data_IF_104852034430
#
_entry.id   IF_104852034430
#
_cell.length_a   1.000
_cell.length_b   1.000
_cell.length_c   1.000
_cell.angle_alpha   90.00
_cell.angle_beta   90.00
_cell.angle_gamma   90.00
#
_symmetry.space_group_name_H-M   'P 1'
#
loop_
_entity.id
_entity.type
_entity.pdbx_description
1 polymer ?
#
# COMPACT_ATOMS: atom_id res chain seq x y z
N UNK A 1 -13.26 8.31 3.88
CA UNK A 1 -12.65 8.24 2.39
C UNK A 1 -11.34 7.54 2.53
N UNK A 2 -11.29 7.13 1.48
CA UNK A 2 -9.70 6.48 1.49
C UNK A 2 -8.37 7.57 1.35
N UNK A 3 -7.40 7.42 2.05
CA UNK A 3 -6.75 8.55 2.07
C UNK A 3 -5.15 8.04 1.59
N UNK A 4 -4.23 8.56 0.65
CA UNK A 4 -3.01 8.41 0.39
C UNK A 4 -2.19 9.14 1.06
N UNK A 5 -1.38 8.46 1.61
CA UNK A 5 -0.10 9.03 2.88
C UNK A 5 1.39 9.81 1.95
N UNK A 6 1.31 10.66 1.94
CA UNK A 6 2.17 11.53 0.95
C UNK A 6 3.76 11.67 1.75
N UNK A 7 5.22 11.68 0.95
CA UNK A 7 6.13 11.76 1.90
C UNK A 7 5.70 13.50 2.17
N UNK A 8 6.43 13.73 3.37
CA UNK A 8 7.03 15.08 3.74
C UNK A 8 8.33 15.81 3.28
N UNK A 9 8.22 16.39 3.08
CA UNK A 9 9.66 17.64 2.77
C UNK A 9 10.32 17.96 4.26
N UNK A 10 11.43 18.58 4.10
CA UNK A 10 12.34 19.24 5.42
C UNK A 10 11.45 20.60 5.88
N UNK A 11 10.60 21.43 5.26
CA UNK A 11 9.27 21.89 5.71
C UNK A 11 8.20 21.22 6.24
N UNK A 12 8.33 19.66 6.85
CA UNK A 12 6.87 19.28 6.58
C UNK A 12 5.97 19.30 6.00
N UNK A 13 6.35 19.62 4.55
CA UNK A 13 4.48 20.11 3.60
C UNK A 13 5.04 18.62 2.65
N UNK A 14 3.19 17.94 2.89
CA UNK A 14 3.42 17.08 1.70
C UNK A 14 3.92 17.09 0.45
N UNK A 15 4.65 16.12 0.12
CA UNK A 15 5.12 16.25 -1.55
C UNK A 15 4.23 16.03 -1.88
N UNK A 16 4.30 15.63 -3.74
CA UNK A 16 3.71 14.53 -4.68
C UNK A 16 3.85 13.45 -4.67
N UNK A 17 4.75 12.95 -3.82
CA UNK A 17 5.20 11.60 -4.06
C UNK A 17 4.58 11.03 -2.52
N UNK A 18 3.58 9.72 -3.13
CA UNK A 18 3.08 9.14 -2.39
C UNK A 18 3.36 8.27 -2.05
N UNK A 19 3.65 7.52 -0.46
CA UNK A 19 4.65 6.37 0.27
C UNK A 19 3.63 5.00 0.31
N UNK A 20 2.17 5.15 0.08
CA UNK A 20 1.09 4.40 0.54
C UNK A 20 -0.48 5.04 0.74
N UNK A 21 -1.20 4.48 1.21
CA UNK A 21 -2.22 4.37 1.29
C UNK A 21 -3.24 3.85 2.56
N UNK A 22 -4.51 4.93 2.90
CA UNK A 22 -5.41 4.37 3.61
C UNK A 22 -6.89 3.64 3.21
N UNK A 23 -7.11 2.29 3.88
CA UNK A 23 -8.67 1.53 3.24
C UNK A 23 -9.54 2.55 3.64
N UNK A 24 -10.42 1.75 3.60
CA UNK A 24 -12.05 2.68 4.19
C UNK A 24 -12.20 2.69 5.60
N UNK A 25 -11.64 1.67 6.08
CA UNK A 25 -11.24 0.84 7.93
C UNK A 25 -9.95 1.88 8.43
N UNK A 26 -9.87 2.31 8.12
CA UNK A 26 -8.61 3.16 8.55
C UNK A 26 -7.17 2.28 8.41
N UNK A 27 -6.89 1.16 7.96
CA UNK A 27 -5.54 0.40 7.46
C UNK A 27 -4.57 0.86 6.51
N UNK A 28 -3.31 0.84 7.26
CA UNK A 28 -2.18 1.31 6.09
C UNK A 28 -1.75 0.41 5.28
N UNK A 29 -1.70 0.71 4.24
CA UNK A 29 -0.87 0.24 3.11
C UNK A 29 -0.02 0.81 2.61
N UNK A 30 1.23 0.45 2.56
CA UNK A 30 2.20 0.62 2.13
C UNK A 30 2.84 -0.05 0.52
N UNK A 31 3.06 1.34 -0.20
CA UNK A 31 3.42 0.88 -1.62
C UNK A 31 4.51 -0.17 -1.90
N UNK A 32 4.68 -0.76 -2.70
CA UNK A 32 6.06 -1.36 -2.71
C UNK A 32 7.07 -0.74 -3.16
N UNK A 33 6.60 0.30 -4.16
CA UNK A 33 7.70 1.74 -4.34
C UNK A 33 7.01 2.99 -3.97
N UNK A 34 7.66 4.10 -3.79
CA UNK A 34 7.37 5.54 -3.41
C UNK A 34 6.13 5.83 -5.14
N UNK A 35 4.98 6.36 -4.97
CA UNK A 35 4.52 6.60 -6.32
C UNK A 35 4.51 8.09 -5.96
N UNK A 36 5.15 8.63 -7.96
CA UNK A 36 4.90 10.25 -8.32
C UNK A 36 3.46 10.57 -8.74
N UNK A 37 3.28 11.32 -7.98
CA UNK A 37 1.51 11.87 -8.20
C UNK A 37 1.76 13.11 -8.78
N UNK A 38 3.16 13.58 -9.83
CA UNK A 38 2.91 14.88 -10.42
C UNK A 38 2.33 14.79 -11.73
N UNK A 39 2.17 15.80 -12.27
CA UNK A 39 1.54 15.68 -13.65
C UNK A 39 0.11 15.31 -14.26
N UNK A 40 0.14 14.77 -15.42
CA UNK A 40 -1.52 14.50 -15.71
C UNK A 40 -2.19 13.70 -14.61
N UNK A 41 -3.20 13.98 -14.67
CA UNK A 41 -3.86 13.21 -13.47
C UNK A 41 -4.81 11.90 -13.75
N UNK A 42 -4.60 11.05 -15.26
CA UNK A 42 -4.64 10.04 -15.33
C UNK A 42 -3.90 9.40 -15.61
N UNK A 43 -2.27 9.72 -15.91
CA UNK A 43 -1.13 8.79 -15.51
C UNK A 43 -0.77 8.63 -14.08
N UNK A 44 -0.63 9.46 -13.34
CA UNK A 44 -0.21 8.97 -12.30
C UNK A 44 -1.53 8.10 -11.47
N UNK A 45 -2.79 8.24 -11.47
CA UNK A 45 -3.86 7.71 -11.11
C UNK A 45 -3.43 6.26 -11.65
N UNK A 46 -3.32 6.00 -13.29
CA UNK A 46 -2.74 4.79 -13.13
C UNK A 46 -1.79 3.89 -13.16
N UNK A 47 -0.70 4.88 -12.44
CA UNK A 47 0.20 4.31 -11.68
C UNK A 47 -0.13 3.86 -10.05
N UNK A 48 -0.72 4.55 -9.65
CA UNK A 48 -0.92 4.22 -8.21
C UNK A 48 -2.08 2.97 -8.21
N UNK A 49 -2.83 2.90 -9.25
CA UNK A 49 -3.71 1.47 -9.64
C UNK A 49 -2.92 0.39 -9.99
N UNK A 50 -1.79 0.65 -10.65
CA UNK A 50 -0.85 -0.42 -10.97
C UNK A 50 -0.20 -1.09 -9.49
N UNK A 51 0.55 0.21 -9.17
CA UNK A 51 1.25 -0.55 -7.54
C UNK A 51 0.14 -0.98 -6.36
N UNK A 52 -0.82 -0.18 -6.49
CA UNK A 52 -2.31 -1.58 -5.69
C UNK A 52 -2.39 -2.69 -5.89
N UNK A 53 -2.37 -3.03 -7.16
CA UNK A 53 -2.50 -4.09 -7.82
C UNK A 53 -1.09 -5.22 -7.50
N UNK A 54 -0.08 -4.68 -7.66
CA UNK A 54 0.81 -5.13 -7.11
C UNK A 54 1.42 -5.64 -5.18
N UNK A 55 0.96 -4.20 -4.98
CA UNK A 55 0.88 -4.65 -3.44
C UNK A 55 0.18 -6.28 -3.04
N UNK A 56 -1.15 -5.82 -3.54
CA UNK A 56 -1.67 -7.17 -3.47
C UNK A 56 -1.33 -8.23 -3.50
N UNK A 57 -1.19 -8.44 -4.77
CA UNK A 57 -0.36 -9.89 -5.44
C UNK A 57 0.92 -10.35 -4.18
N UNK A 58 1.80 -9.12 -3.97
CA UNK A 58 2.57 -9.15 -2.97
C UNK A 58 2.74 -9.90 -1.55
N UNK A 59 1.45 -9.17 -0.81
CA UNK A 59 0.07 -9.70 0.19
C UNK A 59 0.30 -11.41 0.59
N UNK A 60 -0.41 -11.40 -0.99
CA UNK A 60 -1.10 -12.53 -1.26
C UNK A 60 -0.09 -13.47 -1.25
N UNK A 61 0.90 -13.37 -1.82
CA UNK A 61 1.83 -13.92 -1.92
C UNK A 61 3.05 -14.70 -0.87
N UNK A 62 3.41 -13.57 0.02
CA UNK A 62 3.81 -13.49 1.28
C UNK A 62 2.45 -14.34 2.21
N UNK A 63 1.36 -14.09 2.44
CA UNK A 63 0.40 -15.03 3.26
C UNK A 63 0.34 -16.23 3.38
N UNK A 64 0.51 -16.53 1.69
CA UNK A 64 0.44 -18.09 1.30
C UNK A 64 1.31 -18.56 1.51
N UNK A 65 3.40 -18.11 1.29
CA UNK A 65 4.13 -18.76 1.70
C UNK A 65 4.25 -18.87 3.13
N UNK A 66 3.82 -17.79 4.35
CA UNK A 66 3.85 -17.88 5.61
C UNK A 66 3.27 -18.78 6.25
N UNK A 67 2.14 -19.02 5.37
CA UNK A 67 1.07 -19.69 6.28
C UNK A 67 1.70 -21.83 6.93
N UNK A 68 2.87 -22.00 5.38
CA UNK A 68 3.49 -22.98 5.94
C UNK A 68 4.63 -22.86 7.13
N UNK A 69 4.11 -21.90 7.54
CA UNK A 69 5.67 -21.55 8.68
C UNK A 69 5.43 -21.48 9.83
N UNK A 70 3.88 -21.02 10.24
CA UNK A 70 3.35 -20.61 11.45
C UNK A 70 1.82 -20.99 11.79
N UNK A 71 1.69 -21.22 12.89
CA UNK A 71 0.22 -21.82 13.25
C UNK A 71 -0.77 -20.79 12.89
N UNK A 72 -1.59 -21.48 12.41
CA UNK A 72 -3.15 -20.50 11.36
C UNK A 72 -3.37 -19.50 12.59
N UNK A 73 -3.62 -19.97 14.07
CA UNK A 73 -3.99 -18.63 14.65
C UNK A 73 -2.72 -17.25 15.32
N UNK A 74 -1.90 -17.62 14.55
CA UNK A 74 -0.70 -16.63 14.73
C UNK A 74 -0.73 -15.97 13.34
N UNK A 75 -1.02 -16.76 12.46
CA UNK A 75 -0.90 -16.20 10.85
C UNK A 75 -2.36 -15.45 10.15
N UNK A 76 -3.04 -16.08 11.35
CA UNK A 76 -4.39 -15.10 11.13
C UNK A 76 -4.72 -13.31 11.57
N UNK A 77 -3.14 -12.99 12.28
CA UNK A 77 -3.48 -11.69 12.35
C UNK A 77 -2.21 -10.96 12.03
N UNK A 78 -1.44 -11.49 10.66
CA UNK A 78 -0.33 -11.03 10.70
C UNK A 78 -0.38 -10.55 8.99
N UNK A 79 -1.67 -11.29 8.43
CA UNK A 79 -2.21 -10.26 7.05
C UNK A 79 -3.36 -10.44 6.68
N UNK A 80 -3.65 -9.26 5.87
CA UNK A 80 -5.56 -9.01 5.74
C UNK A 80 -6.53 -9.92 5.36
N UNK A 81 -7.49 -10.21 5.85
CA UNK A 81 -8.06 -11.07 5.16
C UNK A 81 -8.99 -10.87 3.89
N UNK A 82 -8.16 -10.03 3.43
CA UNK A 82 -9.08 -9.54 1.86
C UNK A 82 -9.84 -10.06 1.04
#
# INVERSE_FOLDING_TARGET
MAKMQFQLDASKNPTKTSLGMYSKEDEYVAFSEPCDCSGQVEIWLNHVLRHMKATVRHEMTEGVTAYEEKPRELWLFDYPAQ
#
